data_IF_821490825235
#
_entry.id   IF_821490825235
#
_cell.length_a   1.000
_cell.length_b   1.000
_cell.length_c   1.000
_cell.angle_alpha   90.00
_cell.angle_beta   90.00
_cell.angle_gamma   90.00
#
_symmetry.space_group_name_H-M   'P 1'
#
loop_
_entity.id
_entity.type
_entity.pdbx_description
1 polymer ?
#
# COMPACT_ATOMS: atom_id res chain seq x y z
N UNK A 1 -14.95 -14.45 -22.52
CA UNK A 1 -14.78 -13.82 -21.03
C UNK A 1 -13.74 -12.51 -21.46
N UNK A 2 -14.00 -11.07 -21.08
CA UNK A 2 -12.34 -10.14 -21.54
C UNK A 2 -11.89 -10.03 -19.94
N UNK A 3 -11.11 -11.23 -19.84
CA UNK A 3 -10.12 -11.37 -18.47
C UNK A 3 -9.56 -9.60 -18.16
N UNK A 4 -10.26 -8.99 -17.22
CA UNK A 4 -9.61 -7.85 -17.42
C UNK A 4 -8.53 -8.17 -15.91
N UNK A 5 -7.12 -8.15 -16.62
CA UNK A 5 -6.28 -8.39 -15.29
C UNK A 5 -6.10 -6.61 -14.49
N UNK A 6 -6.20 -6.98 -13.19
CA UNK A 6 -6.18 -5.92 -12.05
C UNK A 6 -5.39 -5.47 -12.50
N UNK A 7 -5.12 -3.79 -12.54
CA UNK A 7 -3.85 -3.64 -12.50
C UNK A 7 -3.23 -3.01 -10.87
N UNK A 8 -2.08 -3.20 -10.77
CA UNK A 8 -1.16 -3.45 -9.34
C UNK A 8 -0.41 -2.23 -9.08
N UNK A 9 -0.80 -1.68 -8.11
CA UNK A 9 0.47 -0.10 -8.44
C UNK A 9 0.98 -0.35 -7.21
N UNK A 10 2.60 0.43 -7.35
CA UNK A 10 3.18 0.04 -5.77
C UNK A 10 4.08 1.35 -5.96
N UNK A 11 3.24 1.90 -5.01
CA UNK A 11 3.45 3.41 -4.30
C UNK A 11 4.52 3.33 -3.56
N UNK A 12 5.86 4.40 -3.68
CA UNK A 12 6.54 4.52 -2.48
C UNK A 12 6.42 5.86 -2.15
N UNK A 13 6.64 6.10 -1.11
CA UNK A 13 6.38 7.62 0.00
C UNK A 13 5.00 7.76 0.05
N UNK A 14 4.21 6.73 0.46
CA UNK A 14 2.50 6.85 0.46
C UNK A 14 2.41 7.22 1.51
N UNK A 15 3.21 6.98 2.93
CA UNK A 15 2.65 8.07 3.57
C UNK A 15 2.64 9.63 4.32
N UNK A 16 3.09 10.21 2.93
CA UNK A 16 3.06 11.82 2.79
C UNK A 16 2.78 12.39 1.53
N UNK A 17 2.60 13.78 1.44
CA UNK A 17 2.35 14.92 0.19
C UNK A 17 2.12 13.93 -1.44
N UNK A 18 2.87 13.88 -2.31
CA UNK A 18 2.01 13.30 -3.95
C UNK A 18 1.53 11.50 -3.43
N UNK A 19 2.50 10.65 -2.84
CA UNK A 19 2.52 9.56 -2.94
C UNK A 19 1.69 9.04 -1.93
N UNK A 20 0.79 9.72 -1.12
CA UNK A 20 -0.74 9.61 -0.31
C UNK A 20 -1.97 9.85 -1.34
N UNK A 21 -1.87 11.04 -2.06
CA UNK A 21 -2.77 12.15 -3.05
C UNK A 21 -2.92 10.95 -3.62
N UNK A 22 -2.06 10.32 -4.70
CA UNK A 22 -2.13 9.19 -5.79
C UNK A 22 -2.44 8.25 -4.95
N UNK A 23 -2.06 7.47 -3.74
CA UNK A 23 -2.90 6.33 -3.50
C UNK A 23 -4.71 6.41 -3.31
N UNK A 24 -5.00 7.85 -2.88
CA UNK A 24 -6.36 8.18 -2.76
C UNK A 24 -7.04 8.14 -3.89
N UNK A 25 -6.36 8.97 -4.96
CA UNK A 25 -6.51 9.05 -6.38
C UNK A 25 -6.57 7.54 -7.12
N UNK A 26 -6.18 6.91 -7.08
CA UNK A 26 -6.00 5.53 -7.55
C UNK A 26 -7.38 4.67 -7.19
N UNK A 27 -7.42 4.77 -5.78
CA UNK A 27 -8.37 4.06 -4.97
C UNK A 27 -9.99 4.36 -5.20
N UNK A 28 -9.89 5.78 -5.52
CA UNK A 28 -11.26 6.89 -6.03
C UNK A 28 -11.52 6.30 -6.72
N UNK A 29 -10.37 6.13 -8.18
CA UNK A 29 -10.99 5.90 -9.41
C UNK A 29 -11.03 4.48 -10.12
N UNK A 30 -10.36 3.73 -9.37
CA UNK A 30 -10.81 2.13 -9.88
C UNK A 30 -10.94 1.05 -8.69
N UNK A 31 -11.55 1.12 -8.11
CA UNK A 31 -11.85 -0.13 -6.96
C UNK A 31 -11.75 -1.48 -7.54
N UNK A 32 -11.35 -2.08 -8.57
CA UNK A 32 -10.81 -3.29 -9.17
C UNK A 32 -8.98 -3.46 -8.89
N UNK A 33 -8.26 -2.34 -8.92
CA UNK A 33 -7.08 -1.85 -8.62
C UNK A 33 -6.33 -2.67 -7.51
N UNK A 34 -5.17 -2.86 -6.92
CA UNK A 34 -4.70 -3.31 -6.09
C UNK A 34 -3.18 -2.49 -5.58
N UNK A 35 -3.40 -1.77 -4.36
CA UNK A 35 -2.25 -0.73 -4.18
C UNK A 35 -1.60 -1.85 -3.18
N UNK A 36 0.04 -1.41 -3.42
CA UNK A 36 0.98 -1.67 -2.23
C UNK A 36 1.23 -0.13 -2.08
N UNK A 37 1.26 0.03 -0.80
CA UNK A 37 1.45 1.57 -0.43
C UNK A 37 2.47 1.46 0.69
N UNK A 38 3.70 1.65 0.38
CA UNK A 38 5.51 2.06 0.23
C UNK A 38 5.40 3.05 2.03
N UNK A 39 5.79 2.73 3.07
CA UNK A 39 5.44 2.98 4.08
C UNK A 39 7.50 3.16 4.72
N UNK A 40 7.84 3.22 5.25
CA UNK A 40 9.42 3.55 6.08
C UNK A 40 8.74 2.67 7.24
N UNK A 41 7.98 3.25 8.37
CA UNK A 41 7.18 2.96 9.26
C UNK A 41 5.64 2.10 9.16
N UNK A 42 5.45 1.35 8.81
CA UNK A 42 3.72 0.87 8.57
C UNK A 42 3.30 0.89 10.42
N UNK A 43 4.00 1.05 11.22
CA UNK A 43 3.40 1.32 12.66
C UNK A 43 3.23 2.59 13.33
N UNK A 44 4.10 3.20 12.92
CA UNK A 44 4.30 4.50 13.47
C UNK A 44 3.41 5.37 12.85
N UNK A 45 3.14 6.85 13.81
CA UNK A 45 2.30 8.07 13.54
C UNK A 45 2.28 8.46 12.02
N UNK A 46 3.40 8.93 10.99
CA UNK A 46 3.38 8.57 10.02
C UNK A 46 2.86 7.77 9.27
N UNK A 47 2.29 6.86 9.52
CA UNK A 47 1.05 5.99 8.85
C UNK A 47 -0.23 5.82 9.21
N UNK A 48 -0.43 6.29 9.86
CA UNK A 48 -2.23 6.81 10.78
C UNK A 48 -2.75 7.11 9.31
N UNK A 49 -2.85 8.67 9.31
CA UNK A 49 -3.52 8.79 7.42
C UNK A 49 -3.67 7.68 6.23
N UNK A 50 -2.83 6.94 6.27
CA UNK A 50 -2.95 5.67 5.16
C UNK A 50 -3.62 4.50 5.98
N UNK A 51 -3.57 4.40 7.09
CA UNK A 51 -4.40 3.13 7.61
C UNK A 51 -5.81 4.06 7.66
N UNK A 52 -6.24 4.79 7.93
CA UNK A 52 -7.66 5.57 7.81
C UNK A 52 -8.15 5.08 6.40
N UNK A 53 -7.12 5.40 5.53
CA UNK A 53 -7.49 5.78 3.91
C UNK A 53 -7.62 3.77 3.59
N UNK A 54 -6.73 3.13 4.17
CA UNK A 54 -7.24 1.71 3.74
C UNK A 54 -8.62 1.21 4.72
N UNK A 55 -8.89 1.66 5.69
CA UNK A 55 -10.39 1.53 6.25
C UNK A 55 -11.84 1.89 5.45
N UNK A 56 -11.32 2.99 4.95
CA UNK A 56 -12.23 3.07 3.83
C UNK A 56 -11.83 2.63 2.38
N UNK A 57 -10.78 2.03 2.08
CA UNK A 57 -10.83 1.37 0.84
C UNK A 57 -10.23 0.20 1.46
N UNK A 58 -10.93 -0.44 2.20
CA UNK A 58 -10.23 -1.92 2.16
C UNK A 58 -10.18 -2.97 1.44
N UNK A 59 -10.35 -3.09 0.02
CA UNK A 59 -10.44 -3.86 -0.98
C UNK A 59 -9.18 -4.08 -1.28
N UNK A 60 -8.78 -2.89 -2.12
CA UNK A 60 -7.73 -2.55 -2.63
C UNK A 60 -6.33 -1.78 -2.33
N UNK A 61 -6.22 -1.49 -0.91
CA UNK A 61 -5.08 -0.83 -0.22
C UNK A 61 -4.30 -1.70 0.49
N UNK A 62 -2.66 -2.40 0.49
CA UNK A 62 -2.08 -2.81 1.61
C UNK A 62 -0.88 -2.31 1.64
N UNK A 63 -1.01 -1.85 3.45
CA UNK A 63 0.27 -0.88 3.52
C UNK A 63 1.49 -1.76 3.36
N UNK A 64 2.68 -1.85 2.75
CA UNK A 64 4.08 -2.54 2.94
C UNK A 64 5.65 -1.42 3.32
N UNK A 65 5.95 -2.71 4.23
CA UNK A 65 7.22 -1.75 4.62
C UNK A 65 8.22 -1.57 3.59
N UNK A 66 8.78 -0.15 3.36
CA UNK A 66 9.52 -0.46 2.48
C UNK A 66 10.67 0.83 2.87
N UNK A 67 11.72 0.64 2.64
CA UNK A 67 13.29 1.51 2.57
C UNK A 67 13.48 1.40 1.55
N UNK A 68 13.40 2.92 0.92
CA UNK A 68 14.62 3.13 -0.21
C UNK A 68 16.09 3.19 0.05
N UNK A 69 17.02 3.07 -0.27
CA UNK A 69 18.84 2.36 0.07
C UNK A 69 19.26 1.11 1.12
N UNK A 70 17.91 1.31 1.36
CA UNK A 70 18.12 -0.14 2.26
C UNK A 70 18.57 -1.53 1.56
N UNK A 71 19.83 -1.52 1.23
CA UNK A 71 20.18 -2.86 0.31
C UNK A 71 20.34 -4.34 1.00
N UNK A 72 19.67 -4.59 2.15
CA UNK A 72 19.53 -5.47 2.75
C UNK A 72 17.70 -6.13 2.31
N UNK A 73 17.37 -5.29 1.48
CA UNK A 73 15.62 -5.79 1.05
C UNK A 73 14.53 -6.40 1.95
N UNK A 74 14.31 -6.14 2.94
CA UNK A 74 13.30 -6.11 3.63
C UNK A 74 13.22 -7.92 4.22
N UNK A 75 14.42 -7.68 5.35
CA UNK A 75 14.37 -8.81 6.20
C UNK A 75 13.49 -9.01 7.49
N UNK A 76 12.37 -7.93 7.69
CA UNK A 76 11.05 -7.78 8.70
C UNK A 76 9.98 -8.89 8.68
N UNK A 77 9.82 -10.10 9.17
CA UNK A 77 9.22 -11.39 8.85
C UNK A 77 8.04 -10.83 9.95
N UNK A 78 6.93 -11.20 9.09
CA UNK A 78 5.96 -11.06 10.05
C UNK A 78 4.91 -12.09 8.39
N UNK A 79 5.96 -13.40 8.48
CA UNK A 79 4.71 -14.44 7.57
C UNK A 79 4.43 -15.03 8.74
N UNK A 80 2.78 -14.65 9.00
CA UNK A 80 1.99 -15.23 9.86
C UNK A 80 0.55 -14.97 9.77
N UNK A 81 0.38 -14.07 8.61
CA UNK A 81 -1.18 -13.78 8.39
C UNK A 81 -1.73 -14.00 6.64
N UNK A 82 -1.37 -14.99 5.94
CA UNK A 82 -1.94 -15.45 4.89
C UNK A 82 -1.82 -16.69 4.41
N UNK A 83 -3.09 -17.64 5.05
CA UNK A 83 -2.86 -19.01 4.82
C UNK A 83 -3.86 -19.55 5.58
N UNK A 84 -4.84 -18.60 6.19
CA UNK A 84 -6.36 -19.32 6.86
C UNK A 84 -7.60 -19.70 6.62
#
# INVERSE_FOLDING_TARGET
MSDTQPTIYFITGATRGIGYALVADVASQDPSAIIYAGARDPTGEGASRLKELTEKYSRCIEIVRYMAADRRGGSGRSTDAWIR
#
